data_IF_601757354657
#
_entry.id   IF_601757354657
#
_cell.length_a   1.000
_cell.length_b   1.000
_cell.length_c   1.000
_cell.angle_alpha   90.00
_cell.angle_beta   90.00
_cell.angle_gamma   90.00
#
_symmetry.space_group_name_H-M   'P 1'
#
loop_
_entity.id
_entity.type
_entity.pdbx_description
1 polymer ?
#
# COMPACT_ATOMS: atom_id res chain seq x y z
N UNK A 1 23.97 9.55 31.05
CA UNK A 1 22.63 8.81 30.92
C UNK A 1 22.54 9.26 28.91
N UNK A 2 22.72 8.38 28.38
CA UNK A 2 22.49 8.47 26.94
C UNK A 2 21.22 7.70 26.76
N UNK A 3 20.32 8.58 26.25
CA UNK A 3 19.29 7.82 25.58
C UNK A 3 19.11 7.23 24.33
N UNK A 4 19.55 6.33 24.08
CA UNK A 4 19.37 5.42 22.76
C UNK A 4 18.36 5.32 22.50
N UNK A 5 17.57 5.77 21.41
CA UNK A 5 16.71 6.25 20.93
C UNK A 5 17.10 4.76 19.48
N UNK A 6 16.72 3.45 19.65
CA UNK A 6 16.45 2.86 18.87
C UNK A 6 15.14 2.57 18.08
N UNK A 7 14.92 3.54 17.13
CA UNK A 7 14.09 3.48 16.39
C UNK A 7 14.29 2.61 15.18
N UNK A 8 13.74 1.33 15.19
CA UNK A 8 14.37 0.46 14.04
C UNK A 8 14.04 1.55 13.04
N UNK A 9 15.06 1.50 11.48
CA UNK A 9 15.41 2.25 10.75
C UNK A 9 14.86 1.48 9.88
N UNK A 10 13.58 1.51 9.70
CA UNK A 10 12.03 1.28 8.75
C UNK A 10 12.75 1.45 7.11
N UNK A 11 13.30 0.52 6.61
CA UNK A 11 13.59 1.27 5.30
C UNK A 11 12.41 0.74 4.80
N UNK A 12 11.74 1.84 3.86
CA UNK A 12 10.20 1.29 3.56
C UNK A 12 10.89 0.54 2.09
N UNK A 13 10.52 -0.19 1.76
CA UNK A 13 10.94 -0.82 0.34
C UNK A 13 9.90 -0.24 -0.75
N UNK A 14 10.44 0.94 -1.64
CA UNK A 14 9.88 1.37 -2.69
C UNK A 14 9.61 0.21 -3.66
N UNK A 15 8.21 -0.19 -3.89
CA UNK A 15 7.47 -0.65 -5.30
C UNK A 15 6.96 0.21 -6.52
N UNK A 16 7.23 0.01 -7.55
CA UNK A 16 6.62 0.44 -8.57
C UNK A 16 6.33 -0.27 -9.54
N UNK A 17 5.46 -0.07 -10.17
CA UNK A 17 4.52 -0.80 -10.78
C UNK A 17 4.00 0.32 -12.11
N UNK A 18 3.87 -0.02 -13.38
CA UNK A 18 3.36 0.41 -14.82
C UNK A 18 2.02 0.06 -14.75
N UNK A 19 1.46 1.44 -14.97
CA UNK A 19 -0.27 1.07 -15.27
C UNK A 19 -0.31 2.01 -16.34
N UNK A 20 -1.42 1.29 -17.74
CA UNK A 20 -1.80 2.21 -19.06
C UNK A 20 -2.65 3.30 -18.10
N UNK A 21 -2.95 4.03 -19.63
CA UNK A 21 -3.89 5.18 -19.03
C UNK A 21 -5.08 5.37 -18.78
N UNK A 22 -6.15 3.74 -18.69
CA UNK A 22 -7.51 3.65 -18.76
C UNK A 22 -7.20 3.15 -16.83
N UNK A 23 -6.34 2.21 -16.62
CA UNK A 23 -6.07 1.81 -15.09
C UNK A 23 -5.51 2.55 -14.10
N UNK A 24 -4.98 3.97 -14.84
CA UNK A 24 -4.58 4.93 -14.28
C UNK A 24 -5.45 6.05 -13.81
N UNK A 25 -6.24 6.15 -14.78
CA UNK A 25 -7.60 7.17 -14.39
C UNK A 25 -8.44 6.33 -13.78
N UNK A 26 -8.57 5.31 -13.21
CA UNK A 26 -9.79 4.46 -12.86
C UNK A 26 -9.43 4.25 -11.15
N UNK A 27 -7.75 4.34 -10.80
CA UNK A 27 -6.95 4.42 -10.07
C UNK A 27 -7.46 5.60 -9.02
N UNK A 28 -6.86 6.70 -10.36
CA UNK A 28 -7.16 8.37 -9.82
C UNK A 28 -8.32 8.58 -9.21
N UNK A 29 -9.46 8.14 -9.78
CA UNK A 29 -11.04 7.99 -9.58
C UNK A 29 -11.30 7.37 -8.33
N UNK A 30 -10.61 6.40 -8.03
CA UNK A 30 -10.81 5.72 -7.02
C UNK A 30 -9.89 6.74 -5.21
N UNK A 31 -9.09 6.75 -5.54
CA UNK A 31 -8.51 7.99 -5.01
C UNK A 31 -9.18 9.23 -4.29
N UNK A 32 -9.98 9.56 -5.36
CA UNK A 32 -10.58 11.14 -5.10
C UNK A 32 -11.72 10.68 -4.15
N UNK A 33 -12.86 9.43 -4.73
CA UNK A 33 -13.48 8.39 -3.65
C UNK A 33 -13.48 8.48 -2.51
N UNK A 34 -12.18 8.33 -2.41
CA UNK A 34 -11.97 7.72 -1.09
C UNK A 34 -10.93 8.70 -0.07
N UNK A 35 -10.80 9.88 -0.59
CA UNK A 35 -10.00 10.79 0.21
C UNK A 35 -8.99 9.51 0.54
N UNK A 36 -8.10 9.49 -0.44
CA UNK A 36 -6.65 8.60 -0.51
C UNK A 36 -5.98 9.18 -1.10
N UNK A 37 -4.78 8.90 -0.74
CA UNK A 37 -3.20 8.66 -1.62
C UNK A 37 -3.41 7.44 -2.22
N UNK A 38 -2.54 7.83 -3.55
CA UNK A 38 -2.69 6.13 -4.02
C UNK A 38 -1.40 5.04 -3.64
N UNK A 39 -0.52 5.74 -2.52
CA UNK A 39 0.00 4.70 -1.76
C UNK A 39 -0.61 4.02 -0.70
N UNK A 40 -1.95 5.03 -0.39
CA UNK A 40 -2.58 4.20 0.52
C UNK A 40 -3.86 3.38 0.14
N UNK A 41 -3.95 3.54 -0.52
CA UNK A 41 -5.28 3.07 -1.86
C UNK A 41 -4.22 1.44 -2.08
N UNK A 42 -3.30 1.57 -2.26
CA UNK A 42 -2.48 0.10 -2.59
C UNK A 42 -2.17 -0.91 -1.78
N UNK A 43 -1.53 0.40 -0.69
CA UNK A 43 -1.54 -0.54 0.57
C UNK A 43 -2.62 -1.52 1.41
N UNK A 44 -3.77 -0.61 1.25
CA UNK A 44 -5.18 -1.29 1.54
C UNK A 44 -5.41 -2.85 0.76
N UNK A 45 -5.48 -2.67 -0.71
CA UNK A 45 -5.95 -3.18 -1.40
C UNK A 45 -4.60 -4.70 -1.43
N UNK A 46 -3.61 -4.50 -1.41
CA UNK A 46 -2.53 -5.72 -0.85
C UNK A 46 -2.95 -6.32 0.30
N UNK A 47 -3.12 -5.66 1.35
CA UNK A 47 -3.26 -5.76 2.41
C UNK A 47 -5.09 -6.94 2.41
N UNK A 48 -5.72 -6.57 1.80
CA UNK A 48 -6.88 -7.08 1.93
C UNK A 48 -6.77 -8.33 1.05
N UNK A 49 -5.95 -8.36 -0.28
CA UNK A 49 -5.44 -9.16 -1.11
C UNK A 49 -4.99 -10.90 -0.02
N UNK A 50 -4.04 -10.20 0.55
CA UNK A 50 -2.92 -11.01 1.62
C UNK A 50 -4.06 -11.69 2.59
N UNK A 51 -4.43 -10.98 3.28
CA UNK A 51 -5.52 -11.66 4.09
C UNK A 51 -6.61 -12.59 3.71
N UNK A 52 -7.30 -12.37 2.30
CA UNK A 52 -7.69 -13.54 1.72
C UNK A 52 -7.76 -14.06 1.07
N UNK A 53 -6.13 -14.25 0.93
CA UNK A 53 -5.27 -14.94 -0.06
C UNK A 53 -5.09 -16.56 1.52
N UNK A 54 -4.73 -15.94 2.13
CA UNK A 54 -4.54 -16.60 4.10
C UNK A 54 -5.70 -17.57 4.41
N UNK A 55 -6.55 -17.22 3.66
CA UNK A 55 -8.08 -18.13 4.12
C UNK A 55 -8.32 -18.90 3.31
N UNK A 56 -7.65 -19.36 2.22
CA UNK A 56 -7.92 -20.52 1.33
C UNK A 56 -7.21 -21.42 1.42
N UNK A 57 -6.24 -21.48 2.42
CA UNK A 57 -5.48 -22.59 3.31
C UNK A 57 -5.66 -22.85 4.36
N UNK A 58 -6.81 -23.63 4.31
CA UNK A 58 -7.53 -24.38 5.36
C UNK A 58 -8.51 -26.12 4.91
#
# INVERSE_FOLDING_TARGET
MEKIFNKPSHRMKSIGFRLNDEELNSLQKTCYEQQLSISELVRRAVNEYASKGSSLSS
#
